data_IF_776074239268
#
_entry.id   IF_776074239268
#
_cell.length_a   1.000
_cell.length_b   1.000
_cell.length_c   1.000
_cell.angle_alpha   90.00
_cell.angle_beta   90.00
_cell.angle_gamma   90.00
#
_symmetry.space_group_name_H-M   'P 1'
#
loop_
_entity.id
_entity.type
_entity.pdbx_description
1 polymer ?
#
# COMPACT_ATOMS: atom_id res chain seq x y z
N UNK A 1 8.52 -9.91 -37.27
CA UNK A 1 7.00 -10.28 -37.07
C UNK A 1 6.64 -10.85 -35.98
N UNK A 2 6.66 -11.54 -35.33
CA UNK A 2 6.48 -12.78 -34.40
C UNK A 2 6.23 -12.04 -32.65
N UNK A 3 7.13 -10.99 -32.56
CA UNK A 3 7.64 -10.42 -31.29
C UNK A 3 6.66 -9.70 -31.08
N UNK A 4 5.47 -8.58 -31.79
CA UNK A 4 4.93 -7.48 -31.62
C UNK A 4 3.42 -8.68 -31.28
N UNK A 5 3.38 -9.89 -32.24
CA UNK A 5 1.84 -10.63 -31.95
C UNK A 5 2.34 -11.01 -30.24
N UNK A 6 3.20 -11.38 -29.74
CA UNK A 6 2.86 -11.91 -28.27
C UNK A 6 3.17 -10.72 -27.13
N UNK A 7 3.64 -9.34 -27.30
CA UNK A 7 3.09 -8.48 -27.04
C UNK A 7 1.67 -8.28 -26.95
N UNK A 8 1.15 -8.15 -28.09
CA UNK A 8 -0.60 -7.64 -28.08
C UNK A 8 -1.29 -9.17 -27.52
N UNK A 9 -0.88 -10.31 -27.18
CA UNK A 9 -1.26 -11.52 -26.55
C UNK A 9 -1.28 -11.25 -25.14
N UNK A 10 -0.03 -10.84 -24.75
CA UNK A 10 0.10 -10.70 -23.35
C UNK A 10 -0.56 -9.68 -22.82
N UNK A 11 -0.52 -8.39 -23.72
CA UNK A 11 -1.29 -6.82 -23.28
C UNK A 11 -2.62 -7.60 -22.82
N UNK A 12 -3.20 -8.30 -23.95
CA UNK A 12 -4.73 -8.58 -23.54
C UNK A 12 -4.51 -9.20 -22.74
N UNK A 13 -4.49 -10.56 -22.45
CA UNK A 13 -4.01 -11.45 -21.54
C UNK A 13 -3.96 -10.76 -19.55
N UNK A 14 -3.16 -9.43 -19.83
CA UNK A 14 -2.87 -8.69 -18.32
C UNK A 14 -4.26 -8.09 -18.13
N UNK A 15 -4.95 -7.31 -19.46
CA UNK A 15 -6.00 -6.21 -19.56
C UNK A 15 -7.15 -6.83 -19.07
N UNK A 16 -7.77 -8.52 -19.44
CA UNK A 16 -8.68 -8.92 -19.07
C UNK A 16 -8.24 -10.15 -17.49
N UNK A 17 -6.84 -9.97 -17.33
CA UNK A 17 -6.99 -9.90 -15.64
C UNK A 17 -7.34 -9.23 -14.44
N UNK A 18 -6.75 -7.78 -14.85
CA UNK A 18 -7.00 -7.08 -14.31
C UNK A 18 -8.66 -6.03 -14.18
N UNK A 19 -9.49 -6.23 -15.34
CA UNK A 19 -10.56 -6.04 -15.35
C UNK A 19 -11.41 -6.65 -14.42
N UNK A 20 -11.01 -7.97 -14.45
CA UNK A 20 -11.95 -8.80 -13.47
C UNK A 20 -11.52 -8.42 -11.79
N UNK A 21 -10.23 -7.84 -11.69
CA UNK A 21 -10.13 -7.11 -9.84
C UNK A 21 -10.75 -5.60 -10.15
N UNK A 22 -10.93 -5.02 -11.59
CA UNK A 22 -11.19 -3.48 -11.50
C UNK A 22 -12.62 -3.48 -11.12
N UNK A 23 -13.65 -4.32 -11.65
CA UNK A 23 -14.72 -4.96 -11.75
C UNK A 23 -15.76 -4.96 -10.67
N UNK A 24 -15.07 -5.51 -9.25
CA UNK A 24 -15.13 -5.82 -8.36
C UNK A 24 -15.25 -4.33 -7.28
N UNK A 25 -16.34 -4.07 -6.84
CA UNK A 25 -17.06 -3.41 -5.97
C UNK A 25 -15.60 -3.47 -4.34
N UNK A 26 -15.13 -2.27 -4.62
CA UNK A 26 -14.36 -1.98 -3.54
C UNK A 26 -14.77 -2.77 -2.33
N UNK A 27 -14.39 -3.44 -1.57
CA UNK A 27 -15.10 -3.36 0.00
C UNK A 27 -15.27 -2.49 0.68
N UNK A 28 -16.21 -2.12 1.23
CA UNK A 28 -16.33 -1.17 2.30
C UNK A 28 -15.24 -0.77 3.23
N UNK A 29 -13.84 0.05 3.12
CA UNK A 29 -12.91 0.12 4.07
C UNK A 29 -13.37 1.00 5.11
N UNK A 30 -13.69 0.81 6.21
CA UNK A 30 -13.83 1.98 7.29
C UNK A 30 -12.44 1.67 8.35
N UNK A 31 -12.57 3.29 8.89
CA UNK A 31 -11.16 3.15 9.63
C UNK A 31 -12.01 2.81 11.08
N UNK A 32 -10.55 1.75 11.43
CA UNK A 32 -10.82 1.14 12.93
C UNK A 32 -9.93 2.62 13.84
N UNK A 33 -9.03 2.23 13.39
CA UNK A 33 -8.31 3.30 14.51
C UNK A 33 -7.01 4.08 13.64
N UNK A 34 -7.14 5.52 14.35
CA UNK A 34 -5.71 6.13 13.96
C UNK A 34 -4.51 6.54 15.34
N UNK A 35 -3.56 6.78 15.05
CA UNK A 35 -2.20 7.29 15.61
C UNK A 35 -1.61 7.91 15.44
N UNK A 36 -2.16 9.74 15.97
CA UNK A 36 -0.71 10.54 15.33
C UNK A 36 0.34 10.33 16.52
N UNK A 37 1.97 10.77 16.01
CA UNK A 37 2.92 11.35 16.83
C UNK A 37 3.10 12.39 16.36
N UNK A 38 2.77 13.42 17.33
CA UNK A 38 3.53 14.82 17.48
C UNK A 38 5.25 14.36 17.64
N UNK A 39 6.37 14.76 16.50
CA UNK A 39 7.59 14.91 17.21
C UNK A 39 8.55 15.08 15.74
N UNK A 40 8.02 15.34 14.63
CA UNK A 40 8.72 15.75 13.48
C UNK A 40 8.29 17.41 13.44
N UNK A 41 9.61 18.60 13.15
CA UNK A 41 9.80 19.85 12.59
C UNK A 41 8.82 19.91 11.51
N UNK A 42 8.84 19.25 10.37
CA UNK A 42 8.18 19.70 9.05
C UNK A 42 7.24 18.58 8.95
N UNK A 43 7.25 17.72 9.22
CA UNK A 43 6.06 16.60 9.20
C UNK A 43 5.01 16.20 9.88
N UNK A 44 4.31 15.17 9.89
CA UNK A 44 3.41 14.43 10.52
C UNK A 44 3.42 12.40 10.11
N UNK A 45 3.41 11.77 11.33
CA UNK A 45 3.73 10.92 11.54
C UNK A 45 1.92 10.20 12.04
N UNK A 46 1.60 9.44 11.52
CA UNK A 46 -0.01 8.59 11.67
C UNK A 46 0.41 7.15 11.63
N UNK A 47 0.09 6.47 12.29
CA UNK A 47 -0.21 4.94 12.47
C UNK A 47 -2.11 4.55 11.88
N UNK A 48 -2.43 3.84 11.09
CA UNK A 48 -3.60 3.88 10.52
C UNK A 48 -3.84 2.40 10.80
N UNK A 49 -5.10 2.23 10.85
CA UNK A 49 -5.88 0.44 10.82
C UNK A 49 -7.42 0.60 10.51
N UNK A 50 -7.29 -0.14 9.00
CA UNK A 50 -8.35 0.03 8.39
C UNK A 50 -9.37 -1.28 8.67
N UNK A 51 -10.33 -1.18 8.43
CA UNK A 51 -11.07 -2.84 8.64
C UNK A 51 -11.51 -2.93 6.53
N UNK A 52 -10.96 -3.92 5.92
CA UNK A 52 -11.11 -4.88 4.98
C UNK A 52 -11.92 -5.89 4.80
N UNK A 53 -12.99 -5.92 5.94
CA UNK A 53 -13.94 -6.76 5.89
C UNK A 53 -13.44 -8.10 5.67
N UNK A 54 -13.77 -9.43 4.93
CA UNK A 54 -12.91 -10.75 4.30
C UNK A 54 -11.68 -10.73 4.13
N UNK A 55 -10.72 -9.34 4.33
CA UNK A 55 -9.90 -9.20 3.68
C UNK A 55 -8.92 -8.76 4.92
N UNK A 56 -9.12 -9.02 6.11
CA UNK A 56 -8.62 -8.37 7.40
C UNK A 56 -8.14 -7.17 7.29
N UNK A 57 -7.36 -6.70 8.52
CA UNK A 57 -6.91 -4.98 8.91
C UNK A 57 -5.96 -4.90 8.02
N UNK A 58 -6.48 -4.14 7.20
CA UNK A 58 -5.06 -3.45 6.96
C UNK A 58 -4.13 -2.00 7.63
N UNK A 59 -3.01 -2.62 8.04
CA UNK A 59 -2.21 -1.66 9.07
C UNK A 59 -1.23 -0.92 7.65
N UNK A 60 -0.71 0.28 8.50
CA UNK A 60 0.13 1.02 7.62
C UNK A 60 0.18 2.30 8.54
N UNK A 61 1.79 2.98 8.40
CA UNK A 61 1.90 3.99 8.73
C UNK A 61 2.02 5.06 7.27
N UNK A 62 2.29 6.25 7.91
CA UNK A 62 2.22 7.36 6.96
C UNK A 62 2.85 8.63 7.82
N UNK A 63 4.24 9.06 6.89
CA UNK A 63 4.83 10.05 6.95
C UNK A 63 4.36 11.14 6.13
N UNK A 64 3.91 12.46 6.24
CA UNK A 64 3.35 13.32 5.30
C UNK A 64 3.87 14.76 6.33
N UNK A 65 4.01 15.70 5.05
CA UNK A 65 4.40 17.06 5.24
C UNK A 65 3.33 17.79 6.21
N UNK A 66 4.14 18.61 6.83
CA UNK A 66 2.82 19.81 7.79
C UNK A 66 2.21 20.05 7.25
N UNK A 67 2.75 20.69 6.17
CA UNK A 67 1.75 21.55 4.69
C UNK A 67 1.68 20.68 3.43
N UNK A 68 0.39 20.18 3.27
CA UNK A 68 0.04 19.29 2.16
C UNK A 68 -0.23 20.23 1.19
N UNK A 69 0.38 20.01 0.21
CA UNK A 69 -0.59 20.72 -1.23
C UNK A 69 -1.09 19.78 -2.29
N UNK A 70 -2.13 20.15 -3.01
CA UNK A 70 -2.44 18.78 -3.79
C UNK A 70 -1.80 18.30 -4.66
N UNK A 71 -0.67 18.56 -5.10
CA UNK A 71 0.47 18.10 -6.10
C UNK A 71 1.36 17.20 -5.22
N UNK A 72 1.16 16.68 -4.32
CA UNK A 72 2.35 16.05 -3.17
C UNK A 72 2.61 14.49 -4.21
N UNK A 73 3.52 14.01 -3.95
CA UNK A 73 3.80 12.54 -4.70
C UNK A 73 4.03 11.83 -3.61
N UNK A 74 3.52 10.38 -3.98
CA UNK A 74 3.06 9.67 -2.76
C UNK A 74 4.08 8.26 -3.56
N UNK A 75 5.35 7.98 -2.57
CA UNK A 75 5.95 6.58 -2.48
C UNK A 75 5.29 5.64 -1.46
N UNK A 76 5.01 4.87 -1.96
CA UNK A 76 4.58 3.33 -1.36
C UNK A 76 5.72 2.55 -1.31
N UNK A 77 6.18 2.83 -0.07
CA UNK A 77 6.96 1.68 1.05
C UNK A 77 6.16 0.25 0.84
N UNK A 78 6.49 -0.68 -0.03
CA UNK A 78 5.93 -2.01 -0.10
C UNK A 78 7.23 -3.11 0.60
N UNK A 79 7.65 -3.11 1.43
CA UNK A 79 8.75 -3.65 2.43
C UNK A 79 8.34 -5.12 2.90
N UNK A 80 9.30 -5.65 2.62
CA UNK A 80 9.29 -7.31 2.97
C UNK A 80 8.82 -7.82 4.09
N UNK A 81 8.23 -9.21 4.93
CA UNK A 81 7.89 -9.50 6.10
C UNK A 81 8.56 -9.31 7.04
N UNK A 82 9.56 -8.74 6.97
CA UNK A 82 10.26 -8.25 8.73
C UNK A 82 10.40 -7.01 9.28
N UNK A 83 10.28 -5.76 7.69
CA UNK A 83 9.91 -4.29 9.04
C UNK A 83 8.52 -3.73 8.32
N UNK A 84 8.51 -4.12 7.46
CA UNK A 84 6.44 -3.97 6.90
C UNK A 84 6.43 -2.43 7.03
N UNK A 85 5.60 -1.74 8.05
CA UNK A 85 5.27 -0.44 8.68
C UNK A 85 6.65 0.32 9.24
N UNK A 86 6.87 -0.65 9.85
CA UNK A 86 8.45 0.17 10.33
C UNK A 86 9.50 0.74 9.81
N UNK A 87 9.60 0.37 8.27
CA UNK A 87 10.31 0.66 7.49
C UNK A 87 10.29 2.29 7.12
N UNK A 88 9.30 2.63 7.55
CA UNK A 88 9.35 4.30 7.51
C UNK A 88 10.39 4.84 8.47
N UNK A 89 10.40 4.04 9.92
CA UNK A 89 11.67 4.82 11.03
C UNK A 89 13.00 4.96 10.37
N UNK A 90 13.13 4.28 9.59
CA UNK A 90 14.44 4.34 8.80
C UNK A 90 15.12 4.64 7.66
N UNK A 91 14.14 4.91 7.11
CA UNK A 91 14.14 6.00 5.38
C UNK A 91 14.26 7.27 5.69
N UNK A 92 15.43 7.76 5.14
CA UNK A 92 15.21 9.81 5.44
C UNK A 92 13.78 10.39 4.97
N UNK A 93 13.07 11.00 5.35
CA UNK A 93 11.96 11.65 4.76
C UNK A 93 11.71 12.64 3.93
N UNK A 94 12.07 12.96 2.79
CA UNK A 94 11.68 14.00 1.85
C UNK A 94 11.03 14.54 1.71
N UNK A 95 11.11 16.17 2.17
CA UNK A 95 9.58 17.32 2.43
C UNK A 95 8.90 17.27 1.53
N UNK A 96 9.09 16.61 -0.14
CA UNK A 96 8.03 16.95 -0.79
C UNK A 96 7.36 15.62 -0.96
N UNK A 97 7.04 14.69 -0.42
CA UNK A 97 6.54 13.35 -0.71
C UNK A 97 5.95 13.35 0.84
N UNK A 98 4.42 12.35 0.10
CA UNK A 98 3.74 11.59 1.23
C UNK A 98 4.12 10.29 1.06
N UNK A 99 5.03 9.37 2.23
CA UNK A 99 5.42 7.98 2.03
C UNK A 99 4.58 7.16 3.12
N UNK A 100 4.25 6.10 2.71
CA UNK A 100 3.34 5.06 3.24
C UNK A 100 4.03 3.61 3.39
N UNK A 101 4.23 3.45 4.39
CA UNK A 101 5.03 2.16 5.01
C UNK A 101 3.61 1.08 5.03
N UNK A 102 3.83 -0.05 4.16
CA UNK A 102 2.54 -1.22 4.68
C UNK A 102 3.09 -2.25 5.06
N UNK A 103 2.40 -2.46 6.20
CA UNK A 103 2.52 -4.10 6.83
C UNK A 103 1.55 -4.97 6.06
N UNK A 104 2.11 -6.13 5.33
CA UNK A 104 1.86 -7.21 5.14
C UNK A 104 1.21 -7.94 6.11
N UNK A 105 0.03 -8.30 6.31
CA UNK A 105 -0.62 -9.30 6.98
C UNK A 105 -0.27 -10.59 6.86
N UNK A 106 0.79 -11.36 8.03
CA UNK A 106 1.04 -12.51 7.85
C UNK A 106 0.11 -13.99 7.72
N UNK A 107 -1.49 -14.02 7.87
CA UNK A 107 -1.97 -14.30 7.58
C UNK A 107 -2.26 -14.59 5.97
N UNK A 108 -1.91 -13.21 5.39
CA UNK A 108 -2.24 -13.85 3.93
C UNK A 108 -1.36 -14.56 3.39
N UNK A 109 -0.03 -14.39 4.37
CA UNK A 109 1.24 -15.43 4.09
C UNK A 109 1.21 -17.18 4.07
N UNK A 110 0.19 -17.24 5.27
CA UNK A 110 -0.18 -18.50 5.35
C UNK A 110 -1.43 -19.02 4.47
N UNK A 111 -2.11 -18.61 3.91
CA UNK A 111 -3.08 -19.01 3.08
C UNK A 111 -2.36 -18.98 1.36
N UNK A 112 -0.78 -19.03 1.01
CA UNK A 112 -0.22 -19.29 0.01
C UNK A 112 0.75 -20.78 0.19
N UNK A 113 0.76 -21.04 1.67
CA UNK A 113 2.01 -22.43 2.17
C UNK A 113 0.62 -23.28 2.18
N UNK A 114 -1.02 -22.93 1.85
CA UNK A 114 -1.64 -24.31 2.41
C UNK A 114 -2.18 -24.48 0.74
N UNK A 115 -1.54 -24.01 -0.30
CA UNK A 115 -2.09 -24.12 -1.23
C UNK A 115 -0.91 -25.11 -2.04
N UNK A 116 -0.53 -26.41 -1.35
CA UNK A 116 -0.13 -27.87 -2.01
C UNK A 116 -0.44 -28.78 -1.12
#
# INVERSE_FOLDING_TARGET
MYFFKLFLIQTFFCLNLFSNFLDQKLPEITLISKQAYEDLPTRKYEDIVLNAQKFGNIRFSVSYPKNLTNDENILLLLDGLETGRDSLKYVPHPDNYVIIGYEFQKELFRLKQKSV
#
